data_IF_501646936920
#
_entry.id   IF_501646936920
#
_cell.length_a   1.000
_cell.length_b   1.000
_cell.length_c   1.000
_cell.angle_alpha   90.00
_cell.angle_beta   90.00
_cell.angle_gamma   90.00
#
_symmetry.space_group_name_H-M   'P 1'
#
loop_
_entity.id
_entity.type
_entity.pdbx_description
1 polymer ?
#
# COMPACT_ATOMS: atom_id res chain seq x y z
N UNK A 1 5.57 20.89 0.48
CA UNK A 1 4.17 20.60 -0.33
C UNK A 1 4.10 18.90 0.17
N UNK A 2 2.86 18.52 0.83
CA UNK A 2 3.45 16.66 1.09
C UNK A 2 2.63 15.92 0.15
N UNK A 3 3.29 14.93 -1.10
CA UNK A 3 2.63 14.47 -2.11
C UNK A 3 1.93 13.04 -1.52
N UNK A 4 1.18 12.82 -2.33
CA UNK A 4 0.33 11.73 -2.04
C UNK A 4 1.40 10.25 -1.97
N UNK A 5 2.15 10.45 -2.22
CA UNK A 5 3.42 9.16 -2.13
C UNK A 5 4.07 9.60 -0.82
N UNK A 6 4.13 11.03 -0.59
CA UNK A 6 5.14 10.90 0.87
C UNK A 6 4.33 10.54 2.00
N UNK A 7 2.83 10.86 2.03
CA UNK A 7 1.56 9.72 2.80
C UNK A 7 1.47 8.81 2.69
N UNK A 8 1.67 8.04 2.20
CA UNK A 8 1.56 6.42 1.91
C UNK A 8 2.84 6.24 2.25
N UNK A 9 4.20 6.47 1.88
CA UNK A 9 5.16 6.24 2.75
C UNK A 9 5.13 6.55 3.99
N UNK A 10 4.84 7.43 4.22
CA UNK A 10 4.56 7.43 6.02
C UNK A 10 3.96 6.76 6.92
N UNK A 11 2.77 6.21 6.42
CA UNK A 11 2.04 5.08 6.57
C UNK A 11 2.44 3.90 6.43
N UNK A 12 3.16 3.56 5.47
CA UNK A 12 3.96 2.38 5.43
C UNK A 12 5.19 2.38 6.64
N UNK A 13 5.47 3.21 6.84
CA UNK A 13 6.67 3.16 7.90
C UNK A 13 5.86 2.71 9.41
N UNK A 14 4.53 3.17 9.44
CA UNK A 14 4.07 3.19 10.79
C UNK A 14 3.05 1.99 10.81
N UNK A 15 2.47 1.03 9.62
CA UNK A 15 1.77 0.10 9.19
C UNK A 15 2.11 -0.87 7.66
N UNK A 16 1.17 -1.62 7.43
CA UNK A 16 0.97 -2.17 6.49
C UNK A 16 -0.10 -1.59 5.87
N UNK A 17 -0.06 -1.73 4.71
CA UNK A 17 -1.42 -1.38 3.87
C UNK A 17 -1.87 -1.98 2.54
N UNK A 18 -2.98 -2.04 2.38
CA UNK A 18 -3.92 -2.88 1.23
C UNK A 18 -4.31 -1.35 0.14
N UNK A 19 -5.01 -1.97 -0.54
CA UNK A 19 -5.63 -0.99 -1.49
C UNK A 19 -6.66 0.09 -0.85
N UNK A 20 -7.46 -0.55 -0.22
CA UNK A 20 -8.26 0.01 0.53
C UNK A 20 -8.27 0.58 1.49
N UNK A 21 -7.08 0.63 2.52
CA UNK A 21 -6.46 1.57 3.48
C UNK A 21 -6.01 2.72 2.45
N UNK A 22 -4.99 2.42 1.41
CA UNK A 22 -4.49 3.77 1.02
C UNK A 22 -5.87 4.52 0.07
N UNK A 23 -6.85 4.29 -0.31
CA UNK A 23 -7.87 4.83 -0.95
C UNK A 23 -8.30 5.70 -0.09
N UNK A 24 -8.22 5.34 1.17
CA UNK A 24 -9.13 6.05 2.08
C UNK A 24 -8.23 7.65 2.42
N UNK A 25 -6.74 7.54 1.87
CA UNK A 25 -5.54 8.61 2.23
C UNK A 25 -5.47 9.40 0.61
N UNK A 26 -6.39 8.83 -0.06
CA UNK A 26 -6.31 9.67 -1.52
C UNK A 26 -5.23 8.75 -2.72
N UNK A 27 -5.31 7.51 -2.53
CA UNK A 27 -4.15 6.60 -2.80
C UNK A 27 -4.96 5.83 -3.77
N UNK A 28 -5.62 6.17 -4.55
CA UNK A 28 -6.73 5.56 -5.66
C UNK A 28 -5.72 4.10 -6.46
N UNK A 29 -4.50 4.00 -6.38
CA UNK A 29 -3.38 2.99 -7.40
C UNK A 29 -2.43 2.68 -6.22
N UNK A 30 -2.58 2.18 -5.08
CA UNK A 30 -2.00 1.74 -4.35
C UNK A 30 -0.18 1.17 -5.29
N UNK A 31 -0.76 -0.45 -5.54
CA UNK A 31 0.18 -0.88 -6.78
C UNK A 31 1.50 0.14 -7.38
N UNK A 32 0.45 0.54 -8.16
CA UNK A 32 1.78 1.99 -8.80
C UNK A 32 2.64 2.61 -7.85
N UNK A 33 1.96 3.57 -7.07
CA UNK A 33 3.06 4.01 -5.64
C UNK A 33 4.30 3.52 -5.06
N UNK A 34 3.86 1.98 -4.81
CA UNK A 34 4.57 0.91 -4.04
C UNK A 34 5.57 0.65 -4.96
N UNK A 35 5.18 0.67 -6.51
CA UNK A 35 6.53 0.33 -7.75
C UNK A 35 7.35 1.48 -7.79
N UNK A 36 6.87 2.98 -7.88
CA UNK A 36 7.86 4.31 -7.96
C UNK A 36 8.69 3.92 -6.14
N UNK A 37 7.70 3.56 -5.28
CA UNK A 37 8.71 3.75 -4.11
C UNK A 37 9.90 2.70 -3.98
N UNK A 38 9.52 1.66 -4.98
CA UNK A 38 10.50 0.62 -5.25
C UNK A 38 11.99 1.41 -5.90
N UNK A 39 11.52 1.57 -7.11
CA UNK A 39 12.35 2.21 -7.75
C UNK A 39 12.92 3.40 -7.20
N UNK A 40 12.44 4.31 -5.48
CA UNK A 40 13.48 5.37 -4.87
C UNK A 40 14.40 4.44 -3.96
N UNK A 41 14.50 3.05 -4.16
CA UNK A 41 15.22 1.97 -3.24
C UNK A 41 14.29 1.60 -1.75
N UNK A 42 13.34 1.95 -1.86
CA UNK A 42 12.23 1.27 -0.79
C UNK A 42 12.32 -0.22 -0.91
N UNK A 43 12.69 -1.18 0.58
CA UNK A 43 12.11 -2.74 0.64
C UNK A 43 10.73 -2.71 0.87
N UNK A 44 9.87 -3.04 -0.37
CA UNK A 44 8.51 -3.28 0.23
C UNK A 44 8.39 -4.52 -0.38
N UNK A 45 7.77 -5.19 0.84
CA UNK A 45 7.18 -6.59 0.66
C UNK A 45 5.95 -6.77 0.49
N UNK A 46 5.19 -7.96 -0.23
CA UNK A 46 3.75 -8.29 -0.81
C UNK A 46 3.23 -9.41 -0.60
N UNK A 47 2.44 -9.55 0.24
CA UNK A 47 1.87 -10.86 0.23
C UNK A 47 0.04 -10.50 -0.17
N UNK A 48 -0.43 -11.34 -0.56
CA UNK A 48 -2.35 -11.90 -0.44
C UNK A 48 -2.67 -11.92 0.59
N UNK A 49 -3.78 -10.55 0.46
CA UNK A 49 -4.73 -11.18 1.55
C UNK A 49 -6.63 -10.82 0.90
N UNK A 50 -7.25 -11.70 1.70
CA UNK A 50 -8.54 -11.76 1.14
C UNK A 50 -9.40 -11.09 2.09
N UNK A 51 -10.22 -10.27 1.52
CA UNK A 51 -10.78 -8.98 2.19
C UNK A 51 -12.10 -9.33 1.82
N UNK A 52 -13.04 -9.37 2.73
CA UNK A 52 -14.30 -9.46 2.60
C UNK A 52 -15.13 -8.36 1.65
N UNK A 53 -15.79 -8.33 0.73
CA UNK A 53 -16.40 -7.20 -0.02
C UNK A 53 -18.18 -7.24 0.73
N UNK A 54 -18.74 -6.05 0.55
CA UNK A 54 -20.24 -5.97 0.82
C UNK A 54 -20.98 -6.72 0.76
N UNK A 55 -20.79 -7.47 -1.04
CA UNK A 55 -21.48 -8.39 -1.39
C UNK A 55 -21.71 -10.04 -1.02
N UNK A 56 -21.16 -10.16 0.05
CA UNK A 56 -20.86 -11.50 0.52
C UNK A 56 -20.02 -12.64 0.05
N UNK A 57 -19.14 -12.10 -0.70
CA UNK A 57 -17.62 -12.57 -1.51
C UNK A 57 -16.94 -11.71 -0.77
N UNK A 58 -15.47 -12.90 -1.08
CA UNK A 58 -14.02 -12.10 -0.61
C UNK A 58 -13.36 -12.02 -1.99
N UNK A 59 -12.69 -10.66 -2.04
CA UNK A 59 -11.43 -10.72 -2.98
C UNK A 59 -10.24 -10.50 -2.50
N UNK A 60 -9.07 -10.84 -3.48
CA UNK A 60 -7.62 -10.98 -3.11
C UNK A 60 -7.50 -9.56 -3.34
N UNK A 61 -6.64 -9.05 -2.42
CA UNK A 61 -5.75 -7.86 -2.39
C UNK A 61 -4.27 -8.27 -2.31
N UNK A 62 -3.27 -6.93 -2.66
CA UNK A 62 -1.79 -7.18 -2.06
C UNK A 62 -2.00 -5.99 -0.31
N UNK A 63 -1.21 -6.74 0.35
CA UNK A 63 -0.78 -5.98 1.47
C UNK A 63 0.69 -5.74 1.13
N UNK A 64 0.91 -4.42 1.47
CA UNK A 64 2.61 -3.89 1.41
C UNK A 64 2.69 -3.76 2.72
N UNK A 65 4.30 -3.68 3.25
CA UNK A 65 5.09 -3.90 4.44
C UNK A 65 6.42 -3.31 3.52
N UNK A 66 6.59 -1.50 4.67
CA UNK A 66 7.91 -1.53 4.54
C UNK A 66 8.79 -2.44 5.42
N UNK A 67 10.12 -2.59 4.67
CA UNK A 67 10.94 -3.59 5.40
C UNK A 67 12.71 -3.00 5.66
N UNK A 68 12.67 -2.38 4.62
CA UNK A 68 13.68 -1.22 4.62
C UNK A 68 14.31 -0.11 3.53
N UNK A 69 15.06 -0.19 3.84
CA UNK A 69 15.88 1.10 2.76
C UNK A 69 17.06 0.88 1.59
N UNK A 70 17.25 0.50 0.65
CA UNK A 70 18.43 0.10 0.08
C UNK A 70 19.56 0.85 0.22
#
# INVERSE_FOLDING_TARGET
MMTKKDSILAALRSRSLNRFEAERMGDHCLPSTVAQLRDEGYVIHDEWEEVPTRFGKSCRVKRYRLVGVQ
#
